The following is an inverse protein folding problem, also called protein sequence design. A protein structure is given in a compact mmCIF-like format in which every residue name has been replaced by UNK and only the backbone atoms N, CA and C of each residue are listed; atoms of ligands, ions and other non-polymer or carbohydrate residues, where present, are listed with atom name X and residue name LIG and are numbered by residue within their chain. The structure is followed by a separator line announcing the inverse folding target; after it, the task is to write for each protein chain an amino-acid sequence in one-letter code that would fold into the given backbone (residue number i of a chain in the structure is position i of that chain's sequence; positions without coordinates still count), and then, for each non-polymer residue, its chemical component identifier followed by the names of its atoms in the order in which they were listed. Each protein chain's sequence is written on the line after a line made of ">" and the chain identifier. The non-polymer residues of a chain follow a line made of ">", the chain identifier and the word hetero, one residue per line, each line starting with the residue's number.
data_IF_446060342746
#
_entry.id   IF_446060342746
#
_cell.length_a   1.000
_cell.length_b   1.000
_cell.length_c   1.000
_cell.angle_alpha   90.00
_cell.angle_beta   90.00
_cell.angle_gamma   90.00
#
_symmetry.space_group_name_H-M   'P 1'
#
loop_
_entity.id
_entity.type
_entity.pdbx_description
1 polymer ?
#
# COMPACT_ATOMS: atom_id res chain seq x y z
N UNK A 1 -0.97 -17.40 7.31
CA UNK A 1 -1.10 -15.56 6.35
C UNK A 1 -0.39 -15.73 5.22
N UNK A 2 0.57 -14.32 4.59
CA UNK A 2 1.07 -14.14 3.27
C UNK A 2 2.46 -14.33 3.59
N UNK A 3 2.93 -14.78 2.73
CA UNK A 3 4.84 -14.00 2.61
C UNK A 3 5.42 -12.99 2.65
N UNK A 4 4.67 -11.58 2.40
CA UNK A 4 4.81 -10.53 2.74
C UNK A 4 6.42 -9.87 3.50
N UNK A 5 6.58 -11.05 4.53
CA UNK A 5 8.36 -11.01 4.98
C UNK A 5 9.00 -12.07 4.37
N UNK A 6 9.29 -12.93 3.51
CA UNK A 6 10.13 -13.90 2.87
C UNK A 6 10.54 -13.11 1.56
N UNK A 7 11.77 -12.75 1.64
CA UNK A 7 12.61 -11.95 0.44
C UNK A 7 12.77 -12.43 -0.49
N UNK A 8 13.32 -14.12 -0.07
CA UNK A 8 13.29 -14.99 -1.36
C UNK A 8 12.19 -15.62 -1.84
N UNK A 9 11.15 -15.76 -1.27
CA UNK A 9 9.92 -15.98 -1.58
C UNK A 9 9.16 -15.33 -2.71
N UNK A 10 9.11 -14.04 -2.43
CA UNK A 10 9.13 -12.67 -3.19
C UNK A 10 10.08 -12.43 -4.36
N UNK A 11 11.31 -12.98 -4.47
CA UNK A 11 12.37 -12.50 -5.30
C UNK A 11 12.01 -13.65 -6.29
N UNK A 12 11.49 -15.13 -6.41
CA UNK A 12 11.27 -15.72 -7.26
C UNK A 12 9.88 -15.29 -8.15
N UNK A 13 8.93 -14.52 -7.63
CA UNK A 13 8.04 -13.58 -8.36
C UNK A 13 8.67 -12.49 -8.66
N UNK A 14 9.13 -11.53 -8.14
CA UNK A 14 9.96 -9.80 -8.84
C UNK A 14 11.17 -9.60 -7.61
N UNK A 15 12.35 -9.85 -8.52
CA UNK A 15 13.78 -9.74 -7.82
C UNK A 15 13.57 -8.46 -7.59
N UNK A 16 13.04 -7.25 -7.73
CA UNK A 16 12.89 -6.28 -7.24
C UNK A 16 12.56 -5.96 -5.53
N UNK A 17 11.68 -7.25 -5.34
CA UNK A 17 10.86 -7.35 -4.16
C UNK A 17 11.66 -7.77 -3.24
N UNK A 18 12.72 -8.49 -3.35
CA UNK A 18 13.77 -9.00 -2.41
C UNK A 18 14.76 -7.87 -1.64
N UNK A 19 14.44 -6.26 -2.17
CA UNK A 19 15.58 -5.75 -1.48
C UNK A 19 14.64 -4.49 -1.02
N UNK A 20 12.87 -4.30 -1.06
CA UNK A 20 12.07 -3.96 -1.37
C UNK A 20 11.79 -4.10 0.66
N UNK A 21 11.75 -2.89 1.07
CA UNK A 21 10.67 -2.93 3.19
C UNK A 21 9.63 -3.91 3.17
N UNK A 22 9.26 -3.84 4.22
CA UNK A 22 8.46 -4.79 4.26
C UNK A 22 7.44 -4.35 5.47
N UNK A 23 5.76 -3.81 5.48
CA UNK A 23 4.80 -3.04 6.17
C UNK A 23 4.39 -4.52 7.05
N UNK A 24 5.05 -5.37 7.06
CA UNK A 24 4.58 -6.87 7.36
C UNK A 24 5.19 -6.56 9.53
N UNK A 25 5.09 -7.95 9.68
CA UNK A 25 5.38 -8.95 10.65
C UNK A 25 6.09 -10.24 10.06
N UNK A 26 7.88 -10.42 11.18
CA UNK A 26 8.44 -10.56 10.37
C UNK A 26 8.07 -12.29 10.21
N UNK A 27 6.80 -13.26 11.20
CA UNK A 27 6.88 -14.42 10.88
C UNK A 27 5.55 -14.22 9.50
N UNK A 28 5.49 -13.32 8.63
CA UNK A 28 4.69 -13.51 7.52
C UNK A 28 5.34 -14.04 6.50
N UNK A 29 6.17 -15.41 6.68
CA UNK A 29 7.27 -16.02 5.43
C UNK A 29 6.51 -17.19 4.43
N UNK A 30 5.46 -17.09 4.45
CA UNK A 30 4.98 -18.42 4.01
C UNK A 30 4.68 -19.62 3.90
N UNK A 31 4.90 -20.01 4.84
CA UNK A 31 5.53 -20.82 5.84
C UNK A 31 3.96 -22.14 5.46
N UNK A 32 3.28 -21.77 5.97
CA UNK A 32 1.79 -22.14 5.35
C UNK A 32 1.61 -22.95 4.30
N UNK A 33 1.71 -21.90 2.78
CA UNK A 33 1.83 -22.06 1.54
C UNK A 33 3.01 -23.47 1.64
N UNK A 34 4.05 -23.32 1.96
CA UNK A 34 4.89 -24.14 1.87
C UNK A 34 4.15 -25.73 2.36
N UNK A 35 3.99 -25.73 4.23
CA UNK A 35 3.71 -27.05 3.96
C UNK A 35 2.29 -27.78 2.80
N UNK A 36 1.54 -26.86 2.63
CA UNK A 36 0.37 -27.13 2.20
C UNK A 36 0.84 -27.77 0.47
N UNK A 37 1.79 -27.46 0.12
CA UNK A 37 2.15 -27.86 -1.16
C UNK A 37 3.20 -29.21 -1.14
N UNK A 38 3.71 -29.14 -0.03
CA UNK A 38 4.23 -30.12 0.33
C UNK A 38 3.34 -31.42 -0.17
N UNK A 39 2.38 -31.48 0.33
CA UNK A 39 1.18 -32.51 0.56
C UNK A 39 0.20 -32.10 -1.01
N UNK A 40 1.39 -31.44 -2.44
CA UNK A 40 0.02 -31.55 -3.28
C UNK A 40 -0.77 -30.53 -3.65
N UNK A 41 -0.85 -29.23 -2.38
CA UNK A 41 -1.65 -28.36 -2.50
C UNK A 41 -1.32 -27.06 -3.77
N UNK A 42 -2.30 -26.58 -4.60
CA UNK A 42 -2.12 -25.86 -5.85
C UNK A 42 -2.24 -24.22 -4.63
N UNK A 43 -1.74 -24.11 -6.16
CA UNK A 43 -1.22 -22.14 -6.10
C UNK A 43 -2.24 -21.47 -6.90
N UNK A 44 -2.36 -20.12 -6.66
CA UNK A 44 -3.31 -19.49 -8.07
C UNK A 44 -1.91 -18.38 -7.93
N UNK A 45 -2.19 -17.05 -8.59
CA UNK A 45 -1.90 -15.45 -8.11
C UNK A 45 -0.15 -15.23 -7.40
N UNK A 46 0.49 -16.29 -7.12
CA UNK A 46 1.51 -16.14 -6.72
C UNK A 46 2.57 -14.59 -7.27
N UNK A 47 2.65 -14.67 -7.98
CA UNK A 47 3.08 -13.18 -8.62
C UNK A 47 2.74 -11.90 -8.65
N UNK A 48 1.04 -11.77 -7.88
CA UNK A 48 0.35 -10.94 -7.52
C UNK A 48 0.70 -10.27 -6.37
N UNK A 49 1.84 -9.10 -5.56
CA UNK A 49 2.60 -8.92 -4.71
C UNK A 49 2.22 -7.23 -4.64
N UNK A 50 1.35 -7.27 -3.82
CA UNK A 50 0.92 -5.54 -3.89
C UNK A 50 2.38 -4.88 -2.42
N UNK A 51 2.48 -3.57 -3.05
CA UNK A 51 3.04 -2.27 -2.50
C UNK A 51 2.11 -1.32 -1.79
N UNK A 52 2.84 -0.93 -0.28
CA UNK A 52 2.14 0.48 -0.39
C UNK A 52 2.55 1.45 -0.10
N UNK A 53 2.35 2.54 -0.81
CA UNK A 53 3.01 3.50 -1.50
C UNK A 53 3.47 4.80 -0.24
N UNK A 54 3.00 4.63 0.64
CA UNK A 54 3.04 5.98 1.65
C UNK A 54 4.13 4.72 2.78
N UNK A 55 5.06 4.54 3.03
CA UNK A 55 5.98 3.94 4.03
C UNK A 55 6.79 4.64 4.09
N UNK A 56 7.79 4.68 5.49
CA UNK A 56 8.74 5.10 5.78
C UNK A 56 9.79 4.36 4.90
N UNK A 57 11.09 5.33 4.16
CA UNK A 57 11.74 4.59 3.18
C UNK A 57 13.05 4.05 4.45
N UNK A 58 13.16 4.37 5.41
CA UNK A 58 13.91 3.41 5.69
C UNK A 58 13.93 2.20 6.80
N UNK A 59 12.70 2.18 7.32
CA UNK A 59 12.00 1.26 7.70
C UNK A 59 11.28 0.08 6.93
N UNK A 60 10.57 0.73 5.64
CA UNK A 60 9.32 0.21 5.11
C UNK A 60 8.31 -0.29 5.71
N UNK A 61 8.00 0.42 7.27
CA UNK A 61 6.51 0.80 8.09
C UNK A 61 5.67 1.56 7.13
N UNK A 62 4.16 1.19 7.23
CA UNK A 62 3.15 2.08 7.27
C UNK A 62 3.69 3.42 8.32
N UNK A 63 3.44 4.79 7.12
CA UNK A 63 3.54 5.86 8.07
C UNK A 63 2.09 6.08 7.95
N UNK A 64 1.42 6.28 9.08
CA UNK A 64 -0.19 7.06 9.28
C UNK A 64 -0.32 8.30 9.35
N UNK A 65 0.69 9.15 9.14
CA UNK A 65 1.00 10.59 9.25
C UNK A 65 0.44 11.09 7.84
N UNK A 66 1.83 10.48 6.89
CA UNK A 66 2.06 10.40 5.52
C UNK A 66 0.41 10.08 4.55
N UNK A 67 -0.42 8.99 5.47
CA UNK A 67 -1.74 9.36 4.95
C UNK A 67 -2.50 10.55 4.92
N UNK A 68 -2.31 11.18 5.80
CA UNK A 68 -3.14 12.77 5.90
C UNK A 68 -2.47 13.66 4.47
N UNK A 69 -1.63 13.45 4.07
CA UNK A 69 -1.11 13.95 2.89
C UNK A 69 -2.06 13.75 1.39
N UNK A 70 -2.41 15.06 1.04
CA UNK A 70 -3.42 14.79 0.08
C UNK A 70 -2.83 15.16 -1.44
N UNK A 71 -1.56 15.92 -1.67
CA UNK A 71 -0.19 16.18 -2.28
C UNK A 71 0.45 14.85 -2.49
N UNK A 72 1.32 14.27 -3.63
CA UNK A 72 2.74 14.07 -3.67
C UNK A 72 2.90 14.35 -4.51
N UNK A 73 4.20 15.16 -3.93
CA UNK A 73 5.86 15.85 -4.45
C UNK A 73 6.77 14.88 -4.81
N UNK A 74 7.47 15.54 -6.11
CA UNK A 74 8.57 15.16 -6.13
C UNK A 74 10.03 15.70 -5.58
N UNK A 75 10.89 15.67 -5.17
CA UNK A 75 11.67 16.70 -4.87
C UNK A 75 12.25 17.96 -5.45
N UNK A 76 11.48 18.14 -6.96
CA UNK A 76 11.80 19.00 -7.63
C UNK A 76 10.14 20.26 -7.14
N UNK A 77 9.52 19.35 -6.49
CA UNK A 77 8.11 20.49 -6.13
C UNK A 77 7.19 19.95 -6.77
N UNK A 78 7.18 18.81 -7.74
CA UNK A 78 6.09 18.43 -8.80
C UNK A 78 5.06 17.36 -8.75
N UNK A 79 3.60 17.69 -8.91
CA UNK A 79 3.37 16.20 -8.83
C UNK A 79 3.12 15.61 -9.93
N UNK A 80 3.41 13.72 -9.51
CA UNK A 80 3.22 13.07 -10.94
C UNK A 80 2.79 12.43 -11.06
N UNK A 81 1.97 11.91 -9.97
CA UNK A 81 0.68 11.04 -10.30
C UNK A 81 -0.70 10.95 -9.86
N UNK A 82 -2.23 10.63 -9.77
CA UNK A 82 -3.23 10.16 -9.41
C UNK A 82 -3.18 9.94 -7.66
N UNK A 83 -3.01 10.87 -6.74
CA UNK A 83 -2.90 10.42 -5.17
C UNK A 83 -4.07 9.24 -4.90
N UNK A 84 -5.33 9.60 -5.61
CA UNK A 84 -6.35 8.55 -5.41
C UNK A 84 -6.47 7.43 -6.12
N UNK A 85 -5.43 7.35 -7.05
CA UNK A 85 -5.24 6.05 -7.96
C UNK A 85 -4.88 4.67 -6.92
N UNK A 86 -4.71 3.86 -7.88
CA UNK A 86 -4.71 2.33 -7.48
C UNK A 86 -3.11 2.63 -7.03
N UNK A 87 -2.75 1.23 -6.18
CA UNK A 87 -2.13 1.80 -4.81
C UNK A 87 -0.51 0.86 -5.73
N UNK A 88 -0.52 0.22 -6.50
CA UNK A 88 0.44 -0.24 -7.78
C UNK A 88 0.56 0.47 -8.91
N UNK A 89 0.27 1.77 -9.06
CA UNK A 89 0.36 2.54 -9.92
C UNK A 89 1.28 3.64 -8.80
N UNK A 90 0.63 3.96 -7.67
CA UNK A 90 1.35 5.03 -6.71
C UNK A 90 2.87 4.82 -6.62
N UNK A 91 3.01 3.49 -6.52
CA UNK A 91 4.24 2.93 -5.73
C UNK A 91 5.16 2.66 -6.87
N UNK A 92 5.18 2.82 -8.06
CA UNK A 92 5.55 2.19 -9.50
C UNK A 92 6.12 4.13 -9.88
N UNK A 93 5.23 4.65 -9.78
CA UNK A 93 5.13 6.47 -9.84
C UNK A 93 6.56 6.81 -8.51
N UNK A 94 6.26 6.48 -7.83
CA UNK A 94 7.16 6.90 -6.84
C UNK A 94 8.21 5.94 -6.76
N UNK A 95 9.14 5.02 -6.96
CA UNK A 95 9.78 4.62 -6.93
C UNK A 95 10.96 5.06 -8.80
N UNK A 96 10.13 5.95 -9.49
CA UNK A 96 10.60 6.00 -10.73
C UNK A 96 10.96 7.52 -10.86
N UNK A 97 10.89 8.16 -8.95
CA UNK A 97 11.01 9.05 -8.85
C UNK A 97 13.03 9.66 -8.25
N UNK A 98 13.64 10.75 -8.56
CA UNK A 98 14.77 10.47 -7.75
C UNK A 98 14.98 10.08 -6.86
N UNK A 99 15.49 9.30 -6.05
CA UNK A 99 15.76 8.64 -4.77
C UNK A 99 15.08 7.79 -4.51
N UNK A 100 14.32 6.97 -5.31
CA UNK A 100 12.78 6.20 -5.12
C UNK A 100 11.73 6.72 -3.67
N UNK A 101 11.52 7.84 -3.87
CA UNK A 101 10.65 8.78 -3.12
C UNK A 101 10.26 9.82 -2.92
N UNK A 102 9.01 10.34 -2.67
CA UNK A 102 8.49 11.31 -2.94
C UNK A 102 7.84 12.08 -1.32
N UNK A 103 7.62 12.82 -1.18
CA UNK A 103 7.09 13.80 -0.15
C UNK A 103 5.37 13.83 -0.16
N UNK A 104 4.55 13.20 0.90
CA UNK A 104 3.39 13.74 1.36
C UNK A 104 3.18 14.85 1.81
N UNK A 105 2.10 15.74 1.09
CA UNK A 105 2.33 17.27 1.86
C UNK A 105 0.71 17.25 1.94
N UNK A 106 0.63 17.83 3.53
CA UNK A 106 -0.68 18.34 3.75
C UNK A 106 -0.45 20.04 4.95
N UNK A 107 -1.47 20.38 5.16
CA UNK A 107 -1.65 21.56 6.32
C UNK A 107 -2.14 21.07 7.41
N UNK A 108 -2.13 21.80 8.33
CA UNK A 108 -2.65 21.77 9.80
C UNK A 108 -4.73 21.62 9.37
N UNK A 109 -5.04 21.71 8.72
CA UNK A 109 -6.48 21.18 8.72
C UNK A 109 -6.54 20.32 7.94
N UNK A 110 -5.73 19.67 7.27
CA UNK A 110 -5.60 17.99 6.89
C UNK A 110 -5.46 17.40 7.76
N UNK A 111 -3.79 17.47 8.43
CA UNK A 111 -3.58 16.92 9.77
C UNK A 111 -4.69 15.99 10.85
N UNK A 112 -5.56 17.02 11.20
CA UNK A 112 -6.60 16.08 11.74
C UNK A 112 -6.17 15.85 13.03
N UNK A 113 -6.60 14.74 14.29
CA UNK A 113 -6.14 14.59 15.34
C UNK A 113 -5.17 13.79 15.39
N UNK A 114 -4.17 13.89 14.38
CA UNK A 114 -3.01 12.94 14.27
C UNK A 114 -1.77 13.39 15.10
N UNK A 115 -1.02 12.46 16.14
CA UNK A 115 -0.01 12.48 16.90
C UNK A 115 1.37 12.48 15.62
N UNK A 116 1.89 13.86 15.31
CA UNK A 116 2.86 13.70 14.54
C UNK A 116 4.12 13.33 15.30
N UNK A 117 4.73 12.80 14.22
CA UNK A 117 6.35 11.80 14.61
C UNK A 117 7.54 12.76 14.39
N UNK A 118 8.26 12.43 14.46
CA UNK A 118 9.51 13.21 13.93
C UNK A 118 10.38 13.21 12.80
N UNK A 119 9.65 12.37 12.60
CA UNK A 119 10.00 12.45 10.44
C UNK A 119 9.42 13.24 9.71
N UNK A 120 7.88 13.89 10.50
CA UNK A 120 7.40 15.13 10.11
C UNK A 120 7.97 16.43 10.10
N UNK A 121 8.71 17.21 9.15
CA UNK A 121 8.90 18.17 8.61
C UNK A 121 7.95 19.28 8.39
N UNK A 122 7.89 20.46 9.15
CA UNK A 122 7.02 21.73 9.27
C UNK A 122 7.78 22.81 8.82
N UNK A 123 6.82 23.94 8.22
CA UNK A 123 7.21 24.83 7.68
C UNK A 123 5.93 25.72 8.19
N UNK A 124 6.18 27.16 8.78
CA UNK A 124 5.10 28.41 9.30
C UNK A 124 4.73 28.70 7.82
N UNK A 125 5.44 28.69 6.51
CA UNK A 125 5.53 28.89 5.05
C UNK A 125 5.90 27.98 4.48
N UNK A 126 5.44 27.56 2.95
CA UNK A 126 5.87 27.05 2.30
C UNK A 126 7.40 27.15 1.38
N UNK A 127 7.82 28.39 1.70
CA UNK A 127 9.16 28.89 1.68
C UNK A 127 10.23 28.04 2.68
N UNK A 128 9.91 28.15 3.87
CA UNK A 128 10.31 27.26 4.77
C UNK A 128 10.49 25.93 5.01
N UNK A 129 9.05 25.54 4.14
CA UNK A 129 9.22 23.71 4.09
C UNK A 129 9.64 23.19 3.08
N UNK A 130 9.74 24.25 1.97
CA UNK A 130 10.77 24.06 0.78
C UNK A 130 12.29 23.73 1.32
N UNK A 131 12.93 24.97 1.98
CA UNK A 131 14.34 24.77 2.83
C UNK A 131 14.36 23.81 3.52
N UNK A 132 13.98 23.29 4.45
CA UNK A 132 14.04 22.63 5.29
C UNK A 132 14.10 20.95 4.52
N UNK A 133 12.98 20.89 3.72
CA UNK A 133 13.06 19.31 3.00
C UNK A 133 14.05 19.49 1.93
N UNK A 134 14.40 20.79 0.97
CA UNK A 134 15.28 20.50 -0.34
C UNK A 134 14.53 20.34 -1.40
N UNK A 135 13.15 21.15 -1.16
CA UNK A 135 12.15 21.05 -2.52
C UNK A 135 12.87 22.57 -3.30
N UNK A 136 12.83 22.40 -4.45
CA UNK A 136 12.35 23.65 -5.27
C UNK A 136 10.90 24.86 -4.57
N UNK A 137 11.33 25.67 -3.50
CA UNK A 137 9.99 26.36 -3.34
C UNK A 137 9.43 27.18 -4.17
N UNK A 138 9.88 27.73 -5.18
CA UNK A 138 8.88 28.51 -6.70
C UNK A 138 7.75 26.90 -7.12
N UNK A 139 8.72 25.87 -7.61
CA UNK A 139 7.74 24.78 -8.04
C UNK A 139 6.90 24.30 -6.52
N UNK A 140 7.31 24.29 -6.17
CA UNK A 140 6.27 23.84 -4.71
C UNK A 140 5.27 24.45 -4.72
N UNK A 141 5.24 25.86 -4.32
CA UNK A 141 4.07 27.06 -4.69
C UNK A 141 3.46 26.79 -5.53
N UNK A 142 3.62 26.94 -6.68
CA UNK A 142 2.57 26.72 -7.99
C UNK A 142 2.52 25.18 -8.32
N UNK A 143 2.58 23.77 -7.47
CA UNK A 143 1.96 23.03 -7.49
C UNK A 143 1.15 23.20 -6.43
N UNK A 144 1.00 23.76 -4.93
CA UNK A 144 -0.47 23.43 -4.57
C UNK A 144 -0.72 24.95 -4.73
N UNK A 145 -0.65 25.76 -5.13
CA UNK A 145 -1.65 26.71 -5.74
C UNK A 145 -3.06 25.98 -6.90
N UNK A 146 -2.24 25.23 -8.02
CA UNK A 146 -2.84 24.82 -8.63
C UNK A 146 -4.01 23.24 -8.21
N UNK A 147 -3.23 22.76 -7.37
CA UNK A 147 -3.70 21.59 -6.42
C UNK A 147 -5.49 22.01 -5.71
N UNK A 148 -4.60 23.61 -5.28
CA UNK A 148 -5.94 24.13 -4.30
C UNK A 148 -6.94 24.45 -5.48
N UNK A 149 -6.70 24.95 -6.40
CA UNK A 149 -7.45 25.35 -7.75
C UNK A 149 -8.63 24.75 -7.93
N UNK A 150 -7.83 23.24 -8.54
CA UNK A 150 -8.87 21.94 -8.70
C UNK A 150 -9.85 21.72 -7.61
N UNK A 151 -9.46 21.96 -6.68
CA UNK A 151 -10.30 21.71 -5.41
C UNK A 151 -11.68 22.22 -5.64
N UNK A 152 -11.43 23.66 -5.78
CA UNK A 152 -12.70 24.80 -5.89
C UNK A 152 -13.45 24.39 -7.31
N UNK A 153 -12.76 24.02 -8.18
CA UNK A 153 -13.11 23.29 -9.60
C UNK A 153 -13.79 22.05 -9.67
N UNK A 154 -13.65 21.22 -8.55
CA UNK A 154 -13.63 20.10 -8.14
C UNK A 154 -13.55 18.95 -9.68
N UNK A 155 -12.54 19.67 -10.34
CA UNK A 155 -11.94 18.67 -10.67
C UNK A 155 -10.27 18.85 -11.00
N UNK A 156 -9.32 17.85 -10.85
CA UNK A 156 -7.96 17.72 -11.24
C UNK A 156 -8.07 17.41 -12.59
N UNK A 157 -7.60 18.91 -13.40
CA UNK A 157 -7.08 18.80 -14.66
C UNK A 157 -5.73 17.74 -15.19
N UNK A 158 -5.17 17.29 -14.37
CA UNK A 158 -3.41 17.15 -14.42
C UNK A 158 -3.50 15.44 -13.92
N UNK A 159 -4.20 15.13 -13.12
CA UNK A 159 -3.82 13.77 -13.25
C UNK A 159 -5.01 13.12 -12.74
N UNK A 160 -6.59 13.73 -12.87
CA UNK A 160 -7.66 13.14 -12.98
C UNK A 160 -8.14 12.62 -11.10
N UNK A 161 -7.34 13.06 -10.56
CA UNK A 161 -7.01 12.27 -9.10
C UNK A 161 -8.36 13.38 -8.29
N UNK A 162 -8.89 12.52 -7.48
CA UNK A 162 -10.22 13.00 -6.95
C UNK A 162 -10.01 13.66 -5.67
N UNK A 163 -10.81 14.86 -5.87
CA UNK A 163 -10.80 16.06 -5.17
C UNK A 163 -11.55 16.87 -4.10
N UNK A 164 -12.82 15.86 -4.85
CA UNK A 164 -14.05 16.11 -3.96
C UNK A 164 -14.14 15.56 -2.58
N UNK A 165 -14.39 16.72 -1.19
CA UNK A 165 -14.63 16.73 -0.51
C UNK A 165 -12.84 16.86 0.71
N UNK A 166 -12.20 17.08 -0.32
CA UNK A 166 -10.48 17.63 0.03
C UNK A 166 -10.48 19.32 0.60
N UNK A 167 -10.00 19.29 1.65
CA UNK A 167 -9.53 21.00 2.17
C UNK A 167 -8.36 21.26 1.24
N UNK A 168 -8.36 22.06 0.82
CA UNK A 168 -6.98 23.30 0.00
C UNK A 168 -5.83 23.31 1.40
N UNK A 169 -4.83 22.93 0.96
CA UNK A 169 -3.42 23.03 1.23
C UNK A 169 -3.37 24.86 1.56
N UNK A 170 -3.82 24.93 2.99
CA UNK A 170 -3.54 27.00 2.80
C UNK A 170 -3.39 27.01 4.17
N UNK A 171 -3.49 26.51 4.99
CA UNK A 171 -3.27 26.74 6.50
C UNK A 171 -2.39 26.22 7.07
N UNK A 172 -1.24 27.51 7.25
CA UNK A 172 0.03 26.80 8.64
C UNK A 172 -0.09 26.34 9.90
N UNK A 173 0.76 25.32 10.30
CA UNK A 173 1.87 25.19 9.64
C UNK A 173 1.31 23.75 8.43
N UNK A 174 2.38 24.17 7.71
CA UNK A 174 2.59 23.13 6.32
C UNK A 174 3.49 22.14 6.89
N UNK A 175 3.04 20.63 5.77
CA UNK A 175 4.03 19.51 6.51
C UNK A 175 4.31 18.58 5.56
N UNK A 176 5.49 18.43 5.36
CA UNK A 176 6.20 16.92 4.83
C UNK A 176 6.52 15.57 4.76
N UNK A 177 5.98 14.65 4.57
CA UNK A 177 6.83 13.46 4.84
C UNK A 177 7.39 12.94 4.44
N UNK A 178 8.45 12.35 4.15
CA UNK A 178 9.38 11.32 2.79
C UNK A 178 8.57 9.81 3.09
N UNK A 179 8.18 9.75 2.04
CA UNK A 179 8.34 8.55 2.22
C UNK A 179 8.28 7.63 0.42
N UNK A 180 8.06 6.48 0.77
CA UNK A 180 8.83 5.39 -0.35
C UNK A 180 7.84 4.42 -0.10
N UNK A 181 8.09 3.16 -1.13
CA UNK A 181 6.76 2.21 -1.02
C UNK A 181 7.43 0.91 -0.51
N UNK A 182 6.60 -0.10 0.00
CA UNK A 182 7.08 -1.08 0.81
C UNK A 182 6.31 -2.39 0.42
N UNK A 183 6.66 -3.57 0.42
CA UNK A 183 5.95 -4.57 0.47
C UNK A 183 4.70 -4.62 1.69
N UNK A 184 3.17 -5.33 0.75
CA UNK A 184 2.62 -4.91 1.99
C UNK A 184 1.17 -6.17 1.92
N UNK A 185 1.08 -7.04 1.07
CA UNK A 185 0.54 -8.21 1.07
C UNK A 185 0.47 -8.64 -0.18
N UNK A 186 0.40 -10.08 -0.08
CA UNK A 186 0.29 -10.96 -1.21
C UNK A 186 -1.08 -11.76 -1.63
N UNK A 187 -0.73 -11.83 -2.87
CA UNK A 187 -2.42 -11.50 -3.20
C UNK A 187 -2.99 -12.98 -3.53
N UNK A 188 -1.74 -13.78 -3.95
CA UNK A 188 -1.57 -15.18 -4.64
C UNK A 188 -1.15 -16.04 -2.96
N UNK A 189 -1.71 -17.16 -3.00
CA UNK A 189 -1.64 -18.55 -2.09
C UNK A 189 -2.48 -19.24 -2.92
N UNK A 190 -2.66 -20.67 -1.66
CA UNK A 190 -3.43 -21.83 -1.79
C UNK A 190 -4.89 -21.60 -2.27
N UNK A 191 -4.99 -22.24 -3.74
CA UNK A 191 -6.27 -22.37 -4.07
C UNK A 191 -7.36 -22.93 -3.34
N UNK A 192 -8.59 -22.78 -3.24
CA UNK A 192 -9.61 -22.92 -2.36
C UNK A 192 -11.03 -23.13 -3.06
N UNK A 193 -11.92 -24.04 -2.94
CA UNK A 193 -13.34 -23.37 -3.47
C UNK A 193 -14.20 -22.58 -2.13
N UNK A 194 -15.38 -22.26 -2.76
CA UNK A 194 -16.27 -21.62 -2.02
C UNK A 194 -16.73 -22.15 -0.33
N UNK A 195 -16.15 -23.66 -0.23
CA UNK A 195 -16.08 -24.11 0.99
C UNK A 195 -14.83 -23.57 1.63
N UNK A 196 -13.82 -23.36 1.14
CA UNK A 196 -12.54 -23.07 1.41
C UNK A 196 -11.89 -23.95 2.04
N UNK A 197 -11.90 -25.43 0.75
CA UNK A 197 -11.28 -26.89 0.65
C UNK A 197 -10.37 -26.55 -0.02
N UNK A 198 -9.11 -26.59 0.34
CA UNK A 198 -7.69 -26.70 -0.09
C UNK A 198 -8.06 -27.43 -1.14
N UNK A 199 -7.62 -26.90 -2.61
CA UNK A 199 -7.61 -27.74 -3.83
C UNK A 199 -6.00 -27.86 -4.05
N UNK A 200 -5.52 -29.66 -4.68
CA UNK A 200 -4.43 -29.53 -5.23
C UNK A 200 -4.30 -29.47 -6.57
N UNK A 201 -3.28 -29.59 -7.16
CA UNK A 201 -2.12 -29.05 -8.44
C UNK A 201 -3.76 -29.57 -9.51
N UNK A 202 -4.54 -30.60 -9.75
CA UNK A 202 -5.37 -31.28 -10.42
C UNK A 202 -7.09 -30.68 -10.10
N UNK A 203 -6.95 -29.51 -9.61
CA UNK A 203 -7.97 -28.46 -8.83
C UNK A 203 -9.24 -29.84 -8.04
N UNK A 204 -8.47 -30.57 -7.20
CA UNK A 204 -9.49 -31.68 -6.64
C UNK A 204 -9.59 -31.57 -4.77
N UNK A 205 -10.70 -31.83 -4.61
CA UNK A 205 -10.31 -31.34 -2.60
C UNK A 205 -9.02 -32.25 -2.22
N UNK A 206 -8.38 -31.42 -1.47
CA UNK A 206 -7.53 -32.10 -0.17
C UNK A 206 -8.58 -32.71 0.93
N UNK A 207 -8.57 -33.96 1.76
CA UNK A 207 -9.60 -34.27 2.63
C UNK A 207 -9.17 -33.57 4.41
N UNK A 208 -9.81 -32.55 4.49
CA UNK A 208 -9.37 -32.69 5.93
C UNK A 208 -8.50 -31.15 6.03
N UNK A 209 -8.38 -30.23 4.56
CA UNK A 209 -7.34 -29.53 4.45
C UNK A 209 -8.05 -28.29 4.16
N UNK A 210 -8.43 -27.12 5.10
CA UNK A 210 -9.06 -26.23 4.92
C UNK A 210 -8.05 -24.51 5.11
N UNK A 211 -8.47 -23.63 4.10
CA UNK A 211 -7.63 -22.40 4.23
C UNK A 211 -8.44 -21.04 4.54
N UNK A 212 -7.52 -20.30 4.69
CA UNK A 212 -8.37 -18.94 5.28
C UNK A 212 -7.48 -17.35 5.17
N UNK A 213 -7.84 -16.54 4.61
CA UNK A 213 -7.24 -15.25 4.79
C UNK A 213 -5.97 -14.78 3.58
N UNK A 214 -5.11 -14.06 4.08
CA UNK A 214 -3.41 -13.67 3.19
C UNK A 214 -3.13 -15.03 2.93
N UNK A 215 -2.89 -16.54 2.97
CA UNK A 215 -2.84 -17.86 3.11
C UNK A 215 -3.39 -18.03 1.45
N UNK A 216 -4.67 -17.86 1.30
CA UNK A 216 -5.13 -18.61 0.20
C UNK A 216 -5.19 -17.51 -0.80
N UNK A 217 -5.18 -18.05 -1.97
CA UNK A 217 -5.27 -16.96 -3.82
C UNK A 217 -6.56 -16.85 -4.35
N UNK A 218 -6.52 -16.18 -5.60
CA UNK A 218 -7.99 -16.04 -6.14
C UNK A 218 -8.88 -14.73 -5.37
N UNK A 219 -8.96 -14.49 -4.50
CA UNK A 219 -9.99 -13.68 -3.89
C UNK A 219 -9.85 -12.00 -4.13
N UNK A 220 -8.52 -11.36 -4.36
CA UNK A 220 -8.20 -10.38 -4.55
C UNK A 220 -7.50 -10.04 -5.95
N UNK A 221 -7.61 -10.89 -6.80
CA UNK A 221 -6.70 -10.88 -8.05
C UNK A 221 -5.77 -10.16 -8.12
N UNK A 222 -5.52 -9.27 -8.95
CA UNK A 222 -3.75 -8.68 -9.19
C UNK A 222 -3.91 -7.38 -8.32
N UNK A 223 -5.00 -6.67 -7.35
CA UNK A 223 -5.01 -5.66 -6.68
C UNK A 223 -5.41 -5.62 -5.65
N UNK A 224 -5.63 -5.50 -4.22
CA UNK A 224 -6.59 -6.10 -3.01
C UNK A 224 -6.76 -4.33 -2.97
N UNK A 225 -8.27 -4.37 -2.95
CA UNK A 225 -8.61 -2.81 -2.44
C UNK A 225 -8.39 -2.99 -0.58
N UNK A 226 -8.54 -1.62 -0.55
CA UNK A 226 -8.43 -1.44 1.09
C UNK A 226 -9.33 -1.54 1.92
N UNK A 227 -9.57 -2.63 2.95
CA UNK A 227 -10.53 -3.16 3.66
C UNK A 227 -10.85 -4.74 3.28
N UNK A 228 -10.64 -4.79 1.90
CA UNK A 228 -11.05 -6.02 1.59
C UNK A 228 -10.09 -7.41 2.77
N UNK A 229 -9.12 -6.87 2.82
CA UNK A 229 -8.20 -8.26 3.17
C UNK A 229 -8.85 -8.34 4.88
N UNK A 230 -9.48 -7.86 5.75
CA UNK A 230 -10.07 -7.75 6.89
C UNK A 230 -11.51 -8.54 6.57
N UNK A 231 -12.55 -7.73 5.96
CA UNK A 231 -13.47 -9.33 5.34
C UNK A 231 -13.15 -9.98 4.77
N UNK A 232 -12.52 -10.29 4.02
CA UNK A 232 -11.65 -11.73 3.92
C UNK A 232 -11.74 -13.00 4.84
N UNK A 233 -10.57 -12.62 6.01
CA UNK A 233 -10.32 -13.52 6.75
C UNK A 233 -11.69 -13.42 7.66
N UNK A 234 -12.49 -12.59 7.57
CA UNK A 234 -13.48 -12.78 8.72
C UNK A 234 -14.22 -13.73 8.23
N UNK A 235 -14.79 -14.04 6.84
CA UNK A 235 -15.53 -14.42 5.94
C UNK A 235 -15.45 -15.97 5.85
N UNK A 236 -14.13 -16.26 5.21
CA UNK A 236 -13.23 -17.15 4.93
C UNK A 236 -13.23 -17.93 6.18
N UNK A 237 -12.83 -17.30 7.04
CA UNK A 237 -12.34 -17.65 8.47
C UNK A 237 -13.46 -18.76 8.91
N UNK A 238 -14.58 -18.03 9.22
CA UNK A 238 -15.83 -18.63 9.47
C UNK A 238 -16.49 -19.83 8.38
N UNK A 239 -16.08 -19.32 7.61
CA UNK A 239 -16.63 -21.05 6.10
C UNK A 239 -15.57 -21.78 6.79
N UNK A 240 -14.36 -21.44 6.46
CA UNK A 240 -13.40 -22.95 7.07
C UNK A 240 -14.05 -23.56 7.62
N UNK A 241 -13.84 -22.51 9.58
CA UNK A 241 -14.40 -23.31 10.48
C UNK A 241 -15.84 -24.53 10.71
N UNK A 242 -16.57 -23.49 10.48
CA UNK A 242 -17.75 -24.50 9.94
C UNK A 242 -17.12 -25.63 9.11
N UNK A 243 -16.71 -25.72 8.08
CA UNK A 243 -16.99 -26.78 6.90
C UNK A 243 -16.03 -27.88 8.04
N UNK A 244 -14.64 -27.33 8.42
CA UNK A 244 -13.60 -28.09 8.97
C UNK A 244 -14.80 -29.21 9.94
N UNK A 245 -15.27 -28.50 10.57
CA UNK A 245 -15.87 -29.09 12.18
C UNK A 245 -16.95 -29.88 11.78
N UNK A 246 -17.59 -29.63 10.68
CA UNK A 246 -18.58 -30.98 9.90
C UNK A 246 -17.91 -31.96 9.30
N UNK A 247 -16.56 -32.33 9.40
CA UNK A 247 -16.29 -33.36 8.74
C UNK A 247 -15.77 -34.51 9.60
#
# INVERSE_FOLDING_TARGET
>A
GGFASNTEMRAKHDLRLKYTGTTNFPGATGDGIVMAQAIGAGCVDMGYIQTYPLCTPTTGKLDRVAERGIVLVNRNGERFVDESGRRDVRSRAILTQKGGSAFSIFDEQNAGEVKLHTRVISGKTIAELAKKTGINEERLRKTIEKFNSYIDVGKDAEFRARVHGLKKIRRPPFYAVEVAPSVHYTMGGLTINAKAQVLNVDHRVIPGLYAAGEVVGGIHGTNRLGGNALTDVVVFGRIAGSNAASC
#
